data_IF_348096158259
#
_entry.id   IF_348096158259
#
_cell.length_a   1.000
_cell.length_b   1.000
_cell.length_c   1.000
_cell.angle_alpha   90.00
_cell.angle_beta   90.00
_cell.angle_gamma   90.00
#
_symmetry.space_group_name_H-M   'P 1'
#
loop_
_entity.id
_entity.type
_entity.pdbx_description
1 polymer ?
#
# COMPACT_ATOMS: atom_id res chain seq x y z
N UNK A 1 -4.61 2.60 10.33
CA UNK A 1 -3.30 4.03 9.42
C UNK A 1 -3.44 3.66 8.26
N UNK A 2 -3.39 5.05 7.64
CA UNK A 2 -3.65 5.77 6.51
C UNK A 2 -2.69 5.82 5.37
N UNK A 3 -1.86 4.98 4.12
CA UNK A 3 -1.04 5.31 3.27
C UNK A 3 -1.64 6.28 2.53
N UNK A 4 -0.50 7.09 1.69
CA UNK A 4 -1.63 7.89 0.48
C UNK A 4 -0.27 8.35 -0.19
N UNK A 5 -0.66 8.11 -1.05
CA UNK A 5 0.29 8.49 -2.58
C UNK A 5 -0.17 9.20 -3.58
N UNK A 6 0.42 10.05 -4.09
CA UNK A 6 0.21 11.10 -5.20
C UNK A 6 0.62 10.86 -6.40
N UNK A 7 -0.08 10.28 -7.54
CA UNK A 7 0.29 9.99 -8.54
C UNK A 7 1.18 10.98 -8.92
N UNK A 8 2.55 9.90 -9.77
CA UNK A 8 3.68 10.62 -10.01
C UNK A 8 4.01 9.79 -11.34
N UNK A 9 3.94 10.57 -12.55
CA UNK A 9 5.13 9.77 -13.79
C UNK A 9 4.04 8.74 -14.68
N UNK A 10 3.10 8.67 -14.46
CA UNK A 10 2.21 6.97 -14.56
C UNK A 10 2.43 5.91 -13.42
N UNK A 11 3.11 5.90 -12.73
CA UNK A 11 2.78 5.20 -11.40
C UNK A 11 2.10 5.87 -10.20
N UNK A 12 1.31 4.39 -10.15
CA UNK A 12 0.00 4.63 -9.31
C UNK A 12 0.34 3.36 -7.99
N UNK A 13 -0.87 3.63 -6.54
CA UNK A 13 -0.50 2.62 -5.54
C UNK A 13 -1.59 2.15 -5.92
N UNK A 14 -1.70 0.55 -6.35
CA UNK A 14 -2.56 0.18 -6.42
C UNK A 14 -3.00 -0.96 -4.90
N UNK A 15 -2.30 -1.20 -4.15
CA UNK A 15 -2.77 -1.80 -2.83
C UNK A 15 -1.29 -1.84 -2.40
N UNK A 16 -1.51 -2.58 -1.16
CA UNK A 16 -0.52 -3.62 0.06
C UNK A 16 -0.95 -4.33 -0.24
N UNK A 17 0.13 -5.14 0.66
CA UNK A 17 0.08 -6.04 1.42
C UNK A 17 0.76 -6.31 2.51
N UNK A 18 -0.37 -7.04 3.81
CA UNK A 18 -0.10 -6.18 5.03
C UNK A 18 0.08 -7.61 6.25
N UNK A 19 0.97 -8.11 6.86
CA UNK A 19 1.18 -8.72 7.82
C UNK A 19 1.55 -8.42 8.84
N UNK A 20 1.79 -9.78 9.64
CA UNK A 20 2.27 -9.70 11.25
C UNK A 20 3.58 -10.03 11.08
N UNK A 21 4.69 -9.70 11.62
CA UNK A 21 5.86 -10.20 11.71
C UNK A 21 5.83 -11.44 12.56
N UNK A 22 6.09 -12.53 11.98
CA UNK A 22 6.04 -14.00 12.44
C UNK A 22 4.82 -15.03 13.01
N UNK A 23 3.61 -14.14 12.10
CA UNK A 23 2.40 -14.87 12.16
C UNK A 23 2.58 -16.10 10.92
N UNK A 24 2.10 -16.79 10.55
CA UNK A 24 1.89 -17.52 9.59
C UNK A 24 2.02 -16.58 8.13
N UNK A 25 3.53 -17.40 7.21
CA UNK A 25 3.47 -16.66 6.26
C UNK A 25 2.68 -16.53 5.00
N UNK A 26 1.35 -17.19 4.93
CA UNK A 26 0.53 -17.56 4.02
C UNK A 26 -0.32 -16.04 3.18
N UNK A 27 0.10 -15.80 2.46
CA UNK A 27 -0.42 -14.51 1.95
C UNK A 27 -2.26 -14.70 1.39
N UNK A 28 -3.02 -14.84 2.56
CA UNK A 28 -4.46 -14.73 2.36
C UNK A 28 -4.70 -13.86 1.76
N UNK A 29 -5.81 -13.59 1.15
CA UNK A 29 -6.59 -12.58 0.13
C UNK A 29 -7.18 -11.45 1.46
N UNK A 30 -7.13 -12.02 2.42
CA UNK A 30 -7.64 -10.90 3.55
C UNK A 30 -6.14 -9.98 3.83
N UNK A 31 -5.19 -10.61 3.67
CA UNK A 31 -3.97 -9.61 4.05
C UNK A 31 -3.40 -8.98 3.01
N UNK A 32 -4.51 -8.57 1.23
CA UNK A 32 -4.15 -7.91 0.39
C UNK A 32 -5.03 -6.69 0.78
N UNK A 33 -4.79 -5.21 1.04
CA UNK A 33 -5.46 -3.90 0.36
C UNK A 33 -5.56 -3.46 -0.24
N UNK A 34 -6.31 -3.32 -0.96
CA UNK A 34 -6.92 -2.87 -1.97
C UNK A 34 -6.99 -0.97 -1.99
N UNK A 35 -6.11 0.08 -2.68
CA UNK A 35 -6.33 1.15 -3.10
C UNK A 35 -6.94 1.86 -3.29
N UNK A 36 -7.92 3.10 -2.84
CA UNK A 36 -8.45 3.47 -3.05
C UNK A 36 -8.27 5.10 -3.85
N UNK A 37 -8.87 4.97 -4.93
CA UNK A 37 -8.55 6.43 -6.05
C UNK A 37 -9.22 7.47 -5.72
N UNK A 38 -9.02 8.90 -5.67
CA UNK A 38 -9.53 9.82 -5.52
C UNK A 38 -9.08 11.61 -6.25
N UNK A 39 -9.24 12.03 -6.88
CA UNK A 39 -9.06 13.18 -7.53
C UNK A 39 -8.20 14.48 -6.38
N UNK A 40 -7.16 14.37 -6.84
CA UNK A 40 -6.22 15.77 -6.13
C UNK A 40 -6.89 16.96 -6.33
N UNK A 41 -6.60 18.09 -5.23
CA UNK A 41 -7.19 19.35 -5.38
C UNK A 41 -5.85 19.94 -6.03
N UNK A 42 -4.78 19.69 -6.40
CA UNK A 42 -3.73 20.01 -6.91
C UNK A 42 -3.77 19.17 -8.64
N UNK A 43 -4.79 18.77 -8.93
CA UNK A 43 -4.88 18.17 -10.27
C UNK A 43 -3.82 16.46 -9.88
N UNK A 44 -4.00 15.75 -11.17
CA UNK A 44 -4.07 14.44 -10.89
C UNK A 44 -4.95 13.50 -9.53
N UNK A 45 -4.17 12.58 -9.11
CA UNK A 45 -5.22 11.31 -8.50
C UNK A 45 -4.44 11.05 -7.22
N UNK A 46 -4.81 10.62 -5.92
CA UNK A 46 -4.13 10.26 -5.04
C UNK A 46 -5.01 9.09 -4.74
N UNK A 47 -3.89 8.22 -4.37
CA UNK A 47 -4.32 6.85 -4.30
C UNK A 47 -4.21 6.38 -2.37
N UNK A 48 -5.13 5.84 -1.87
CA UNK A 48 -4.85 5.80 -0.38
C UNK A 48 -5.39 4.09 -0.13
N UNK A 49 -4.15 3.53 0.62
CA UNK A 49 -4.05 2.70 1.50
C UNK A 49 -4.56 2.40 2.82
N UNK A 50 -5.88 2.04 3.07
CA UNK A 50 -6.10 2.02 5.12
C UNK A 50 -5.93 0.63 5.33
N UNK A 51 -4.85 0.70 6.20
CA UNK A 51 -4.64 -0.60 7.23
C UNK A 51 -5.94 -0.15 7.95
N UNK A 52 -6.91 -1.85 7.98
CA UNK A 52 -7.95 -2.28 8.61
C UNK A 52 -7.42 -2.24 10.51
N UNK A 53 -5.97 -2.11 11.00
CA UNK A 53 -5.66 -2.85 11.91
C UNK A 53 -6.03 -1.50 13.02
N UNK A 54 -6.64 -1.21 14.26
CA UNK A 54 -6.27 -0.86 15.53
C UNK A 54 -4.68 -0.53 15.73
N UNK A 55 -4.45 0.55 16.69
CA UNK A 55 -3.33 0.86 16.90
C UNK A 55 -2.86 0.08 18.22
N UNK A 56 -2.40 -0.73 18.36
CA UNK A 56 -1.52 -2.05 19.03
C UNK A 56 -0.45 -2.17 19.56
N UNK A 57 -0.38 -1.99 20.80
CA UNK A 57 1.74 -2.15 21.36
C UNK A 57 2.48 -3.23 21.16
N UNK A 58 2.00 -4.10 20.16
CA UNK A 58 2.42 -5.48 20.48
C UNK A 58 2.74 -6.62 19.53
N UNK A 59 2.16 -5.70 18.10
CA UNK A 59 2.42 -5.93 17.27
C UNK A 59 3.45 -5.71 16.08
N UNK A 60 4.19 -6.28 15.56
CA UNK A 60 5.31 -5.83 14.54
C UNK A 60 4.71 -6.02 13.25
N UNK A 61 4.58 -5.09 12.74
CA UNK A 61 4.08 -5.56 11.18
C UNK A 61 4.36 -5.08 10.21
N UNK A 62 5.23 -6.14 9.30
CA UNK A 62 5.34 -5.46 7.80
C UNK A 62 4.39 -5.51 6.79
N UNK A 63 4.57 -4.10 5.84
CA UNK A 63 3.73 -3.44 4.66
C UNK A 63 4.78 -3.76 3.37
N UNK A 64 4.38 -4.06 2.52
CA UNK A 64 4.81 -4.03 1.06
C UNK A 64 3.84 -2.96 0.76
N UNK A 65 4.03 -2.38 -0.22
CA UNK A 65 3.32 -1.91 -1.01
C UNK A 65 3.41 -2.01 -2.66
N UNK A 66 2.30 -1.76 -3.02
CA UNK A 66 2.03 -2.04 -4.79
C UNK A 66 1.79 -0.96 -5.29
N UNK A 67 2.71 -0.85 -6.33
CA UNK A 67 2.76 0.54 -7.21
C UNK A 67 2.30 -0.10 -8.89
N UNK A 68 1.77 0.15 -9.82
CA UNK A 68 1.53 -0.41 -10.80
C UNK A 68 2.14 1.01 -11.68
N UNK A 69 2.96 0.91 -12.78
CA UNK A 69 3.06 2.06 -13.60
C UNK A 69 2.01 1.71 -15.27
N UNK A 70 0.98 2.33 -15.16
CA UNK A 70 0.20 2.93 -16.34
C UNK A 70 0.50 3.49 -17.39
N UNK A 71 0.43 3.70 -18.84
CA UNK A 71 0.65 4.25 -19.82
C UNK A 71 -0.46 5.03 -19.94
N UNK A 72 -0.47 6.07 -21.00
CA UNK A 72 -1.19 7.31 -21.06
C UNK A 72 -2.54 6.84 -21.70
N UNK A 73 -2.85 5.68 -21.47
CA UNK A 73 -4.44 4.59 -21.94
C UNK A 73 -4.76 4.42 -20.51
N UNK A 74 -3.93 4.41 -19.49
CA UNK A 74 -4.56 3.50 -18.44
C UNK A 74 -4.46 2.32 -18.21
N UNK A 75 -3.70 1.50 -19.06
CA UNK A 75 -3.07 0.38 -19.31
C UNK A 75 -1.54 -0.01 -18.36
N UNK A 76 -1.70 -1.36 -17.37
CA UNK A 76 -0.74 -1.49 -16.67
C UNK A 76 0.61 -2.32 -17.60
N UNK A 77 1.54 -1.12 -17.41
CA UNK A 77 2.68 -2.28 -18.05
C UNK A 77 3.25 -2.32 -17.57
N UNK A 78 3.71 -2.13 -16.11
CA UNK A 78 4.79 -3.17 -14.96
C UNK A 78 3.93 -2.53 -13.50
N UNK A 79 4.52 -3.42 -12.46
CA UNK A 79 4.11 -3.67 -11.16
C UNK A 79 5.59 -3.90 -10.46
N UNK A 80 5.53 -3.20 -9.33
CA UNK A 80 6.52 -2.66 -8.68
C UNK A 80 6.12 -3.05 -7.15
N UNK A 81 6.61 -4.12 -6.44
CA UNK A 81 6.61 -3.97 -4.78
C UNK A 81 7.75 -2.75 -4.28
N UNK A 82 7.01 -2.62 -3.56
CA UNK A 82 8.40 -2.42 -2.57
C UNK A 82 9.56 -3.31 -1.59
N UNK A 83 10.88 -2.87 -2.21
CA UNK A 83 11.89 -4.05 -1.69
C UNK A 83 12.18 -4.24 -0.08
N UNK A 84 11.82 -3.18 0.41
CA UNK A 84 11.70 -3.10 2.12
C UNK A 84 10.12 -3.13 3.03
N UNK A 85 9.79 -3.86 3.42
CA UNK A 85 8.70 -3.99 4.00
C UNK A 85 8.98 -2.92 5.16
N UNK A 86 7.99 -1.42 4.88
CA UNK A 86 7.80 -0.34 5.88
C UNK A 86 7.49 -1.29 7.56
N UNK A 87 8.38 -1.77 8.44
CA UNK A 87 8.67 -1.91 9.73
C UNK A 87 7.71 -0.76 10.38
N UNK A 88 7.15 -0.99 10.79
CA UNK A 88 6.98 0.07 11.98
C UNK A 88 6.36 -0.62 13.43
N UNK A 89 7.63 -0.35 14.13
CA UNK A 89 7.52 -0.47 15.93
C UNK A 89 6.58 0.35 16.01
N UNK A 90 5.59 0.30 17.10
CA UNK A 90 4.67 1.52 17.97
C UNK A 90 5.69 1.34 19.00
N UNK A 91 6.05 2.76 19.12
CA UNK A 91 6.89 3.27 20.26
C UNK A 91 5.94 3.61 21.52
N UNK A 92 6.87 3.37 22.55
CA UNK A 92 6.57 3.43 23.74
C UNK A 92 6.14 5.24 23.66
#
# INVERSE_FOLDING_TARGET
MQIRFVEANGLQLVGAVANTVGADPALGAANMLAATRAPSSRGGYVDTVTLPWPQDTYTTRGVVLMFAQVDASGMMVNMFPTSDPQVRNDQM
#
